data_IF_627983057599
#
_entry.id   IF_627983057599
#
_cell.length_a   1.000
_cell.length_b   1.000
_cell.length_c   1.000
_cell.angle_alpha   90.00
_cell.angle_beta   90.00
_cell.angle_gamma   90.00
#
_symmetry.space_group_name_H-M   'P 1'
#
loop_
_entity.id
_entity.type
_entity.pdbx_description
1 polymer ?
#
# COMPACT_ATOMS: atom_id res chain seq x y z
N UNK A 1 -10.03 1.40 -8.78
CA UNK A 1 -9.94 2.34 -7.41
C UNK A 1 -8.85 1.54 -6.89
N UNK A 2 -7.67 2.42 -6.08
CA UNK A 2 -6.32 2.08 -5.62
C UNK A 2 -6.96 2.18 -3.65
N UNK A 3 -6.31 0.86 -3.40
CA UNK A 3 -5.79 1.28 -1.45
C UNK A 3 -5.13 0.59 -1.04
N UNK A 4 -4.06 1.23 -0.07
CA UNK A 4 -2.70 1.39 0.02
C UNK A 4 -2.89 1.11 2.20
N UNK A 5 -2.14 0.29 2.08
CA UNK A 5 -1.98 -0.68 3.37
C UNK A 5 -0.88 -0.24 3.86
N UNK A 6 -0.27 -0.17 4.95
CA UNK A 6 1.00 -0.90 5.55
C UNK A 6 1.25 -2.14 5.76
N UNK A 7 2.67 -2.43 6.54
CA UNK A 7 2.82 -3.31 7.08
C UNK A 7 2.09 -4.04 7.96
N UNK A 8 1.46 -3.09 8.93
CA UNK A 8 0.77 -3.72 10.30
C UNK A 8 -0.79 -4.02 9.71
N UNK A 9 -1.15 -3.54 8.32
CA UNK A 9 -2.00 -4.02 7.81
C UNK A 9 -3.60 -2.80 7.83
N UNK A 10 -3.03 -1.85 8.31
CA UNK A 10 -3.84 -0.28 8.39
C UNK A 10 -3.66 0.16 7.01
N UNK A 11 -4.88 0.44 6.72
CA UNK A 11 -5.34 1.67 5.64
C UNK A 11 -4.90 2.76 5.81
N UNK A 12 -3.74 3.49 4.97
CA UNK A 12 -3.29 4.81 5.02
C UNK A 12 -4.21 5.26 3.46
N UNK A 13 -4.00 6.74 3.78
CA UNK A 13 -4.27 7.44 2.45
C UNK A 13 -3.85 7.46 1.54
N UNK A 14 -1.93 7.64 1.95
CA UNK A 14 -1.15 7.74 1.18
C UNK A 14 0.31 6.65 1.60
N UNK A 15 1.08 7.14 0.19
CA UNK A 15 2.15 6.15 0.63
C UNK A 15 2.98 6.30 2.04
N UNK A 16 3.23 5.35 2.74
CA UNK A 16 4.11 5.93 3.85
C UNK A 16 5.73 5.28 3.25
N UNK A 17 6.71 6.14 4.13
CA UNK A 17 8.12 5.54 4.17
C UNK A 17 8.04 4.59 4.23
N UNK A 18 8.70 3.59 3.74
CA UNK A 18 8.98 2.21 3.60
C UNK A 18 8.40 1.38 2.56
N UNK A 19 7.72 0.10 3.49
CA UNK A 19 7.00 -0.65 2.72
C UNK A 19 5.69 -0.39 2.39
N UNK A 20 4.51 -0.67 1.40
CA UNK A 20 3.77 -0.18 1.46
C UNK A 20 2.63 -1.08 0.68
N UNK A 21 1.19 -1.46 0.90
CA UNK A 21 0.97 -2.86 0.03
C UNK A 21 0.31 -2.09 -0.78
N UNK A 22 -0.22 -2.28 -1.69
CA UNK A 22 -1.28 -1.59 -2.54
C UNK A 22 -1.86 -2.32 -3.13
N UNK A 23 -3.37 -1.79 -3.20
CA UNK A 23 -4.16 -2.90 -3.65
C UNK A 23 -5.04 -2.85 -4.63
N UNK A 24 -5.10 -3.09 -5.88
CA UNK A 24 -6.04 -2.58 -6.83
C UNK A 24 -6.70 -4.11 -7.47
N UNK A 25 -7.79 -3.43 -8.65
CA UNK A 25 -8.65 -4.15 -9.21
C UNK A 25 -7.49 -5.26 -9.83
N UNK A 26 -6.46 -4.97 -10.43
CA UNK A 26 -5.68 -6.32 -10.88
C UNK A 26 -5.10 -6.88 -9.35
N UNK A 27 -4.65 -6.61 -8.83
CA UNK A 27 -4.69 -7.68 -7.62
C UNK A 27 -3.57 -6.46 -6.59
N UNK A 28 -2.50 -6.88 -5.72
CA UNK A 28 -2.12 -6.59 -4.88
C UNK A 28 -0.67 -6.51 -5.23
N UNK A 29 0.10 -5.54 -4.51
CA UNK A 29 1.29 -5.54 -4.73
C UNK A 29 2.11 -4.63 -3.90
N UNK A 30 3.56 -4.96 -3.22
CA UNK A 30 4.47 -4.24 -2.37
C UNK A 30 5.39 -3.22 -3.20
N UNK A 31 5.04 -1.99 -2.98
CA UNK A 31 5.51 -0.91 -3.03
C UNK A 31 6.65 -0.39 -1.92
N UNK A 32 7.78 -0.23 -2.32
CA UNK A 32 8.78 0.54 -1.14
C UNK A 32 9.07 1.85 -1.79
N UNK A 33 8.95 3.15 -0.83
CA UNK A 33 9.11 4.26 -0.96
C UNK A 33 10.39 4.54 -0.08
N UNK A 34 10.81 4.99 -0.63
CA UNK A 34 12.26 5.85 0.64
C UNK A 34 12.21 7.05 0.91
#
# INVERSE_FOLDING_TARGET
>A
EMVIFNTQGIRTQKMQKGINIVKTQKGTRKVVKK
#
